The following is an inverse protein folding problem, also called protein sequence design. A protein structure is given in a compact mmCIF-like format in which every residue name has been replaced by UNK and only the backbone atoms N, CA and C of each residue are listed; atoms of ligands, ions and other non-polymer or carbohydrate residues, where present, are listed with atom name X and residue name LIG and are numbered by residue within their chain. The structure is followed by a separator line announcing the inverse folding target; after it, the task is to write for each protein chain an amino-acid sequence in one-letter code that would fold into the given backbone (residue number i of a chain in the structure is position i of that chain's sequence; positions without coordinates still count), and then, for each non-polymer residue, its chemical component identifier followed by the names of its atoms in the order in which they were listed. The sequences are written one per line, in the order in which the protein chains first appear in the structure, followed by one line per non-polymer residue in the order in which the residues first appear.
data_IF_515650358846
#
_entry.id   IF_515650358846
#
_cell.length_a   1.000
_cell.length_b   1.000
_cell.length_c   1.000
_cell.angle_alpha   90.00
_cell.angle_beta   90.00
_cell.angle_gamma   90.00
#
_symmetry.space_group_name_H-M   'P 1'
#
loop_
_entity.id
_entity.type
_entity.pdbx_description
1 polymer ?
#
# COMPACT_ATOMS: atom_id res chain seq x y z
N UNK A 1 7.55 -15.86 1.16
CA UNK A 1 6.24 -14.82 1.34
C UNK A 1 6.86 -13.63 1.06
N UNK A 2 6.41 -12.65 0.55
CA UNK A 2 5.95 -11.12 0.22
C UNK A 2 4.80 -10.56 0.21
N UNK A 3 4.58 -9.49 1.36
CA UNK A 3 3.40 -9.01 2.14
C UNK A 3 3.13 -7.51 1.66
N UNK A 4 1.84 -7.38 0.61
CA UNK A 4 1.55 -5.80 0.05
C UNK A 4 0.22 -5.57 1.01
N UNK A 5 0.65 -4.16 1.89
CA UNK A 5 -0.05 -3.78 2.25
C UNK A 5 -0.90 -1.86 1.55
N UNK A 6 -2.32 -2.05 1.16
CA UNK A 6 -2.88 -1.00 0.55
C UNK A 6 -3.58 -0.02 1.72
N UNK A 7 -3.24 1.68 1.13
CA UNK A 7 -3.91 2.24 2.16
C UNK A 7 -4.38 3.29 0.93
N UNK A 8 -6.34 3.11 1.48
CA UNK A 8 -7.12 4.06 0.55
C UNK A 8 -7.65 4.76 1.47
N UNK A 9 -9.21 5.32 0.43
CA UNK A 9 -10.25 5.71 1.15
C UNK A 9 -11.46 4.89 0.39
N UNK A 10 -12.77 4.57 1.27
CA UNK A 10 -13.68 3.98 0.71
C UNK A 10 -13.77 5.10 -0.35
N UNK A 11 -13.99 4.24 -1.59
CA UNK A 11 -14.76 4.84 -2.71
C UNK A 11 -13.58 4.50 -3.59
N UNK A 12 -12.14 4.79 -3.29
CA UNK A 12 -10.83 4.74 -4.40
C UNK A 12 -10.50 3.37 -4.56
N UNK A 13 -11.06 2.27 -4.46
CA UNK A 13 -11.08 1.20 -5.26
C UNK A 13 -9.43 -0.17 -4.39
N UNK A 14 -8.85 0.85 -3.46
CA UNK A 14 -7.94 0.22 -2.54
C UNK A 14 -8.38 -1.65 -2.48
N UNK A 15 -9.57 -1.79 -1.91
CA UNK A 15 -10.02 -3.29 -1.77
C UNK A 15 -10.21 -4.34 -3.08
N UNK A 16 -10.60 -3.57 -4.17
CA UNK A 16 -10.61 -4.02 -5.45
C UNK A 16 -9.24 -4.65 -6.45
N UNK A 17 -8.42 -3.52 -5.91
CA UNK A 17 -7.29 -3.28 -6.51
C UNK A 17 -6.07 -4.65 -6.01
N UNK A 18 -6.78 -4.75 -4.64
CA UNK A 18 -5.85 -6.16 -4.16
C UNK A 18 -6.30 -7.02 -4.50
N UNK A 19 -7.69 -7.22 -4.88
CA UNK A 19 -7.99 -8.49 -5.34
C UNK A 19 -7.21 -8.90 -6.64
N UNK A 20 -7.33 -7.88 -7.73
CA UNK A 20 -6.85 -8.00 -8.94
C UNK A 20 -5.59 -8.57 -8.72
N UNK A 21 -4.74 -8.02 -7.85
CA UNK A 21 -2.97 -7.76 -7.74
C UNK A 21 -3.17 -9.63 -7.12
N UNK A 22 -3.92 -9.94 -6.20
CA UNK A 22 -4.15 -11.50 -5.74
C UNK A 22 -4.28 -12.14 -6.73
N UNK A 23 -5.54 -12.00 -7.76
CA UNK A 23 -6.03 -12.60 -8.66
C UNK A 23 -4.99 -13.18 -9.96
N UNK A 24 -4.20 -11.63 -10.42
CA UNK A 24 -3.59 -12.14 -11.45
C UNK A 24 -1.83 -12.88 -10.72
N UNK A 25 -1.80 -12.75 -9.50
CA UNK A 25 -0.17 -13.46 -8.65
C UNK A 25 -1.07 -14.80 -8.95
N UNK A 26 -2.18 -15.37 -8.68
CA UNK A 26 -2.72 -16.75 -8.68
C UNK A 26 -3.05 -17.28 -9.94
N UNK A 27 -2.71 -16.46 -10.89
CA UNK A 27 -2.59 -16.52 -12.64
C UNK A 27 -0.77 -17.06 -13.30
N UNK A 28 -0.40 -16.50 -11.89
CA UNK A 28 0.92 -16.86 -12.16
C UNK A 28 1.36 -18.22 -11.26
N UNK A 29 0.84 -19.22 -11.24
CA UNK A 29 0.74 -20.13 -10.33
C UNK A 29 1.37 -20.40 -9.08
N UNK A 30 0.74 -18.98 -8.30
CA UNK A 30 1.63 -18.58 -7.06
C UNK A 30 0.51 -18.75 -6.36
N UNK A 31 0.74 -18.82 -4.50
CA UNK A 31 -0.40 -18.70 -3.51
C UNK A 31 -0.66 -17.41 -3.16
N UNK A 32 -1.83 -16.91 -3.46
CA UNK A 32 -2.19 -15.74 -3.54
C UNK A 32 -3.59 -15.57 -2.31
N UNK A 33 -3.40 -14.48 -1.34
CA UNK A 33 -4.34 -14.44 -0.59
C UNK A 33 -4.76 -12.35 -0.25
N UNK A 34 -5.72 -12.08 -0.37
CA UNK A 34 -6.54 -10.97 -0.59
C UNK A 34 -7.68 -10.36 0.52
N UNK A 35 -7.55 -9.71 1.32
CA UNK A 35 -8.50 -9.45 2.14
C UNK A 35 -8.20 -8.10 2.79
N UNK A 36 -9.13 -7.04 3.23
CA UNK A 36 -9.56 -5.76 3.47
C UNK A 36 -9.40 -6.09 5.13
N UNK A 37 -9.11 -4.66 5.92
CA UNK A 37 -9.82 -4.57 6.98
C UNK A 37 -10.37 -3.17 6.80
N UNK A 38 -11.16 -3.11 8.23
CA UNK A 38 -12.68 -2.65 8.08
C UNK A 38 -12.85 -2.14 9.44
N UNK A 39 -12.84 -0.67 10.00
CA UNK A 39 -13.01 0.03 11.00
C UNK A 39 -14.40 0.01 11.17
N UNK A 40 -14.73 1.72 11.90
CA UNK A 40 -16.35 2.23 11.14
C UNK A 40 -16.71 2.59 10.09
N UNK A 41 -16.98 1.52 9.19
CA UNK A 41 -16.99 1.96 7.30
C UNK A 41 -18.09 3.05 7.40
N UNK A 42 -17.65 3.84 6.47
CA UNK A 42 -18.37 5.04 5.97
C UNK A 42 -17.67 5.61 4.78
N UNK A 43 -18.30 6.18 4.06
CA UNK A 43 -17.51 6.92 2.86
C UNK A 43 -16.38 7.68 2.86
N UNK A 44 -15.33 7.70 2.54
CA UNK A 44 -14.37 8.36 2.53
C UNK A 44 -13.18 8.11 3.91
N UNK A 45 -14.01 7.27 4.66
CA UNK A 45 -12.84 7.09 5.61
C UNK A 45 -11.51 6.14 5.53
N UNK A 46 -10.45 6.22 6.02
CA UNK A 46 -9.75 5.23 5.36
C UNK A 46 -9.73 4.18 5.61
N UNK A 47 -9.58 3.02 4.30
CA UNK A 47 -9.66 1.76 4.49
C UNK A 47 -7.92 1.00 4.09
N UNK A 48 -7.46 0.04 5.19
CA UNK A 48 -6.48 -1.14 4.31
C UNK A 48 -6.93 -1.96 3.75
N UNK A 49 -6.00 -2.87 2.81
CA UNK A 49 -6.49 -3.87 2.47
C UNK A 49 -5.03 -4.32 2.34
N UNK A 50 -4.86 -5.81 2.21
CA UNK A 50 -3.89 -6.76 1.89
C UNK A 50 -3.31 -7.66 1.05
N UNK A 51 -2.40 -8.18 0.42
CA UNK A 51 -2.02 -9.39 0.12
C UNK A 51 -1.05 -10.08 0.48
N UNK A 52 -0.69 -11.64 0.63
CA UNK A 52 0.19 -12.23 0.74
C UNK A 52 0.31 -13.08 -0.61
N UNK A 53 1.67 -13.23 -0.89
CA UNK A 53 1.76 -13.82 -1.83
C UNK A 53 2.82 -14.87 -1.51
N UNK A 54 2.75 -16.19 -1.76
CA UNK A 54 4.04 -17.60 -1.86
C UNK A 54 4.23 -18.53 -2.59
N UNK A 55 5.17 -18.88 -2.53
CA UNK A 55 5.59 -19.64 -3.53
C UNK A 55 4.77 -21.47 -2.97
N UNK A 56 4.79 -21.38 -1.08
CA UNK A 56 3.73 -22.47 -1.28
C UNK A 56 2.37 -22.12 -0.24
N UNK A 57 1.73 -22.77 -0.10
CA UNK A 57 0.51 -22.69 0.53
C UNK A 57 0.61 -21.90 1.45
N UNK A 58 -0.25 -20.49 1.54
CA UNK A 58 -0.11 -19.96 2.66
C UNK A 58 -1.09 -20.00 4.15
N UNK A 59 -0.42 -20.53 5.20
CA UNK A 59 -1.52 -21.17 6.29
C UNK A 59 -1.96 -19.54 7.31
N UNK A 60 -1.13 -18.64 7.10
CA UNK A 60 -1.60 -17.11 7.99
C UNK A 60 -2.59 -16.49 7.99
N UNK A 61 -3.38 -16.39 8.76
CA UNK A 61 -4.82 -15.78 8.76
C UNK A 61 -4.99 -14.09 9.21
N UNK A 62 -3.89 -13.72 9.92
CA UNK A 62 -3.85 -12.38 10.13
C UNK A 62 -4.17 -11.40 9.80
N UNK A 63 -3.53 -10.19 10.05
CA UNK A 63 -3.53 -9.02 9.44
C UNK A 63 -1.99 -8.67 8.92
N UNK A 64 -1.48 -7.96 8.08
CA UNK A 64 0.33 -7.62 7.89
C UNK A 64 0.87 -6.43 8.48
N UNK A 65 1.25 -6.79 9.46
CA UNK A 65 1.90 -6.50 10.48
C UNK A 65 3.27 -5.84 10.05
N UNK A 66 4.01 -6.60 9.08
CA UNK A 66 5.48 -5.88 8.40
C UNK A 66 4.90 -6.62 6.99
N UNK A 67 5.13 -5.82 6.22
CA UNK A 67 4.70 -5.62 4.70
C UNK A 67 6.10 -5.58 4.13
N UNK A 68 6.29 -5.95 2.79
CA UNK A 68 7.31 -5.68 1.83
C UNK A 68 7.13 -4.39 1.26
N UNK A 69 5.86 -3.85 0.83
CA UNK A 69 5.60 -2.83 0.12
C UNK A 69 3.60 -2.19 0.84
N UNK A 70 4.10 -1.26 0.47
CA UNK A 70 2.74 -0.16 1.01
C UNK A 70 2.62 0.30 -0.56
N UNK A 71 1.09 0.65 -1.08
CA UNK A 71 0.40 1.03 -1.61
C UNK A 71 -0.48 2.41 -1.28
N UNK A 72 -0.55 3.67 -1.43
CA UNK A 72 -0.68 4.57 -0.46
C UNK A 72 -1.44 5.31 -1.86
N UNK A 73 -3.32 5.12 -2.01
CA UNK A 73 -3.60 5.50 -2.99
C UNK A 73 -4.22 6.97 -3.24
N UNK A 74 -3.90 8.05 -2.17
CA UNK A 74 -3.67 9.26 -2.16
C UNK A 74 -2.54 9.92 -1.01
N UNK A 75 -1.95 10.78 -1.66
CA UNK A 75 -0.83 11.35 -0.61
C UNK A 75 -1.08 11.46 0.73
N UNK A 76 -2.47 13.06 0.98
CA UNK A 76 -2.59 12.93 2.24
C UNK A 76 -3.65 11.95 3.04
N UNK A 77 -3.63 10.36 2.94
CA UNK A 77 -3.66 9.38 3.42
C UNK A 77 -2.53 9.06 4.63
N UNK A 78 -1.30 10.06 4.31
CA UNK A 78 0.39 9.59 4.76
C UNK A 78 0.41 10.52 6.14
N UNK A 79 -0.59 11.37 6.05
CA UNK A 79 -0.76 12.23 7.27
C UNK A 79 -1.97 11.81 8.55
N UNK A 80 -2.59 11.13 8.04
CA UNK A 80 -3.87 10.51 8.72
C UNK A 80 -4.00 9.00 9.41
N UNK A 81 -2.91 8.28 8.82
CA UNK A 81 -2.32 6.39 9.44
C UNK A 81 -1.07 6.79 9.48
N UNK A 82 -0.62 5.93 10.12
CA UNK A 82 0.41 4.97 9.88
C UNK A 82 0.93 4.64 8.41
N UNK A 83 1.18 4.89 7.72
CA UNK A 83 1.25 4.08 6.35
C UNK A 83 2.98 3.24 6.51
N UNK A 84 3.69 3.59 7.16
CA UNK A 84 5.08 3.20 7.25
C UNK A 84 5.45 1.94 8.75
N UNK A 85 4.15 2.14 9.76
CA UNK A 85 4.64 0.96 10.89
C UNK A 85 4.43 -0.46 10.35
N UNK A 86 5.58 -1.08 10.92
CA UNK A 86 6.13 -2.36 10.28
C UNK A 86 6.81 -2.44 8.89
N UNK A 87 6.93 -1.55 7.86
CA UNK A 87 7.36 -1.84 7.20
C UNK A 87 8.84 -2.17 7.44
N UNK A 88 9.11 -3.33 6.33
CA UNK A 88 10.63 -3.53 6.26
C UNK A 88 11.40 -2.85 5.88
N UNK A 89 12.89 -2.77 6.64
CA UNK A 89 14.04 -2.52 6.19
C UNK A 89 14.12 -2.80 4.51
N UNK A 90 14.59 -1.86 3.43
CA UNK A 90 14.54 -2.02 2.22
C UNK A 90 13.35 -2.19 1.48
N UNK A 91 12.19 -2.05 2.10
CA UNK A 91 10.98 -2.17 1.35
C UNK A 91 10.58 -0.73 0.80
N UNK A 92 9.64 -0.92 0.49
CA UNK A 92 9.18 0.57 -1.01
C UNK A 92 7.00 0.68 -0.38
N UNK A 93 7.15 2.40 -0.75
CA UNK A 93 5.95 2.89 -0.51
C UNK A 93 5.87 3.38 -2.05
N UNK A 94 5.20 3.07 -2.62
CA UNK A 94 4.18 4.05 -3.73
C UNK A 94 2.86 4.53 -3.33
N UNK A 95 3.17 5.82 -3.69
CA UNK A 95 2.28 6.90 -2.79
C UNK A 95 1.57 7.84 -4.60
N UNK A 96 0.71 7.31 -4.82
CA UNK A 96 -0.30 8.11 -5.73
C UNK A 96 -0.33 9.39 -5.16
N UNK A 97 0.66 10.01 -6.29
CA UNK A 97 1.20 11.96 -5.55
C UNK A 97 1.29 12.72 -7.24
N UNK A 98 1.59 13.82 -7.14
CA UNK A 98 2.46 14.64 -8.58
C UNK A 98 3.78 14.65 -7.71
N UNK A 99 3.51 15.20 -6.24
CA UNK A 99 4.56 15.28 -5.57
C UNK A 99 6.03 14.04 -5.67
N UNK A 100 6.71 14.91 -5.71
CA UNK A 100 8.04 14.15 -5.52
C UNK A 100 8.31 13.49 -4.05
N UNK A 101 8.90 12.46 -4.58
CA UNK A 101 9.32 11.54 -3.19
C UNK A 101 9.94 11.96 -1.94
N UNK A 102 10.87 13.01 -2.12
CA UNK A 102 11.50 13.94 -1.20
C UNK A 102 10.41 14.96 -0.42
N UNK A 103 8.96 15.20 -1.00
CA UNK A 103 8.12 16.16 0.13
C UNK A 103 8.03 15.81 0.92
N UNK A 104 7.50 14.19 0.89
CA UNK A 104 7.15 13.37 1.95
C UNK A 104 8.00 13.12 3.37
N UNK A 105 7.98 13.70 4.47
CA UNK A 105 7.92 13.49 5.86
C UNK A 105 6.87 12.43 6.41
N UNK A 106 8.10 10.87 6.65
CA UNK A 106 6.81 10.15 7.74
C UNK A 106 7.57 10.12 9.17
N UNK A 107 7.61 11.37 9.76
CA UNK A 107 7.72 11.30 11.39
C UNK A 107 9.24 11.29 11.83
N UNK A 108 10.06 11.23 11.24
CA UNK A 108 11.73 11.91 11.83
C UNK A 108 11.95 12.85 12.09
N UNK A 109 12.16 12.89 13.33
CA UNK A 109 12.80 14.63 13.94
C UNK A 109 14.10 14.92 13.21
N UNK A 110 13.60 16.36 13.25
CA UNK A 110 14.19 17.10 12.16
C UNK A 110 16.13 16.97 12.48
N UNK A 111 16.69 15.80 12.47
CA UNK A 111 17.90 15.92 12.35
C UNK A 111 18.12 15.23 10.78
N UNK A 112 18.10 15.87 9.97
CA UNK A 112 18.82 16.20 8.53
C UNK A 112 19.13 15.25 7.79
N UNK A 113 19.72 13.91 8.29
CA UNK A 113 20.77 13.10 7.86
C UNK A 113 20.58 11.86 7.57
N UNK A 114 19.53 11.14 8.29
CA UNK A 114 18.79 9.78 8.52
C UNK A 114 18.47 8.93 6.98
N UNK A 115 19.07 8.49 5.98
CA UNK A 115 18.21 7.88 5.05
C UNK A 115 17.47 6.96 5.82
N UNK A 116 16.38 7.32 4.99
CA UNK A 116 14.69 6.61 5.28
C UNK A 116 15.53 4.80 4.38
N UNK A 117 15.01 3.89 5.81
CA UNK A 117 15.15 2.82 5.67
C UNK A 117 14.47 2.10 4.65
N UNK A 118 13.35 2.30 3.98
CA UNK A 118 12.87 2.11 2.87
C UNK A 118 13.01 3.09 1.71
N UNK A 119 13.02 2.35 0.58
CA UNK A 119 12.38 3.27 -0.69
C UNK A 119 10.96 3.91 -0.54
N UNK A 120 11.01 5.73 -1.23
CA UNK A 120 9.95 6.23 -1.64
C UNK A 120 9.81 5.93 -3.24
N UNK A 121 8.66 5.97 -3.43
CA UNK A 121 8.39 5.93 -4.93
C UNK A 121 6.99 6.81 -5.20
N UNK A 122 6.72 7.84 -6.34
CA UNK A 122 5.84 8.63 -6.36
C UNK A 122 5.49 8.31 -8.01
N UNK A 123 4.05 8.29 -8.23
CA UNK A 123 3.26 8.41 -9.43
C UNK A 123 1.97 8.62 -9.40
N UNK A 124 1.47 9.80 -10.64
CA UNK A 124 -0.16 10.21 -10.57
C UNK A 124 -0.89 9.30 -11.37
N UNK A 125 -1.20 8.15 -10.77
CA UNK A 125 -2.16 7.06 -10.88
C UNK A 125 -3.22 7.67 -11.55
N UNK A 126 -3.76 9.20 -10.89
CA UNK A 126 -4.85 9.93 -11.55
C UNK A 126 -4.71 10.30 -12.66
N UNK A 127 -4.07 11.18 -13.33
CA UNK A 127 -3.26 11.06 -14.51
C UNK A 127 -3.18 10.08 -15.45
N UNK A 128 -3.05 8.93 -14.84
CA UNK A 128 -2.65 7.93 -15.61
C UNK A 128 -4.25 7.56 -16.30
N UNK A 129 -4.93 7.18 -15.62
CA UNK A 129 -6.41 6.52 -15.23
C UNK A 129 -7.12 8.08 -16.55
N UNK A 130 -6.94 8.90 -16.52
CA UNK A 130 -7.59 9.93 -17.08
C UNK A 130 -7.23 10.20 -18.45
N UNK A 131 -5.97 10.14 -18.61
CA UNK A 131 -5.14 9.83 -20.45
C UNK A 131 -5.94 8.48 -20.95
N UNK A 132 -5.99 7.10 -20.32
CA UNK A 132 -7.25 6.22 -20.78
C UNK A 132 -8.66 6.32 -20.59
N UNK A 133 -9.13 6.90 -20.02
CA UNK A 133 -10.59 7.59 -20.00
C UNK A 133 -11.03 6.56 -18.77
N UNK A 134 -9.84 6.11 -17.83
CA UNK A 134 -11.05 5.57 -16.56
C UNK A 134 -11.48 6.30 -15.75
#
# INVERSE_FOLDING_TARGET
MQEIRFHGRGGQGAVIASKILAQALFFEDRYAQAFPTFGAERRGAPVAAFVRVDDSFINVRSRVTTPDFVVVMAARLIESVPVTDGLKDGGIILINSDLPAKEFNFGKDDNFNSELPFRVVTINLNRIALKFGL
#
